data_IF_961382228442
#
_entry.id   IF_961382228442
#
_cell.length_a   1.000
_cell.length_b   1.000
_cell.length_c   1.000
_cell.angle_alpha   90.00
_cell.angle_beta   90.00
_cell.angle_gamma   90.00
#
_symmetry.space_group_name_H-M   'P 1'
#
loop_
_entity.id
_entity.type
_entity.pdbx_description
1 polymer ?
#
# COMPACT_ATOMS: atom_id res chain seq x y z
N UNK A 1 -1.95 -31.40 11.64
CA UNK A 1 -2.47 -30.50 11.59
C UNK A 1 -1.52 -30.15 10.37
N UNK A 2 -1.81 -31.09 8.89
CA UNK A 2 -0.99 -30.78 7.91
C UNK A 2 -1.46 -28.80 7.46
N UNK A 3 -0.48 -28.52 7.06
CA UNK A 3 -0.52 -27.75 6.10
C UNK A 3 -1.23 -28.01 4.86
N UNK A 4 -1.85 -27.68 4.16
CA UNK A 4 -2.37 -28.50 2.99
C UNK A 4 -1.86 -27.77 1.61
N UNK A 5 0.02 -27.89 1.60
CA UNK A 5 0.21 -27.53 0.52
C UNK A 5 -0.16 -28.03 -0.86
N UNK A 6 -1.10 -27.79 -1.79
CA UNK A 6 -1.43 -28.35 -3.04
C UNK A 6 -0.94 -27.86 -3.96
N UNK A 7 0.09 -29.06 -4.30
CA UNK A 7 0.93 -28.37 -5.30
C UNK A 7 0.44 -29.09 -6.43
N UNK A 8 0.08 -28.19 -7.30
CA UNK A 8 -0.48 -27.84 -8.61
C UNK A 8 0.08 -27.28 -9.19
N UNK A 9 1.83 -26.92 -9.53
CA UNK A 9 2.24 -25.69 -10.77
C UNK A 9 2.08 -24.45 -9.11
N UNK A 10 2.75 -24.75 -8.02
CA UNK A 10 1.78 -23.20 -7.11
C UNK A 10 3.02 -21.90 -7.09
N UNK A 11 2.18 -21.34 -7.74
CA UNK A 11 2.59 -20.45 -7.42
C UNK A 11 1.01 -18.95 -6.21
N UNK A 12 1.51 -19.63 -5.03
CA UNK A 12 0.77 -19.45 -4.19
C UNK A 12 0.96 -17.66 -4.29
N UNK A 13 -0.12 -16.49 -4.77
CA UNK A 13 -0.12 -15.65 -4.82
C UNK A 13 -0.99 -15.73 -2.83
N UNK A 14 -0.67 -14.09 -2.58
CA UNK A 14 -1.00 -13.71 -0.87
C UNK A 14 -2.96 -14.05 -1.40
N UNK A 15 -3.80 -13.95 -0.63
CA UNK A 15 -5.08 -14.22 -0.17
C UNK A 15 -5.90 -12.80 -1.04
N UNK A 16 -4.94 -11.92 -0.31
CA UNK A 16 -5.59 -10.87 -0.62
C UNK A 16 -4.98 -10.04 -1.98
N UNK A 17 -3.82 -10.45 -2.38
CA UNK A 17 -3.50 -10.53 -4.26
C UNK A 17 -4.46 -11.25 -4.68
N UNK A 18 -4.95 -11.99 -4.50
CA UNK A 18 -5.92 -12.47 -5.01
C UNK A 18 -7.66 -11.97 -5.29
N UNK A 19 -7.80 -11.56 -3.81
CA UNK A 19 -9.17 -11.32 -3.71
C UNK A 19 -9.08 -9.78 -4.25
N UNK A 20 -7.90 -9.02 -4.44
CA UNK A 20 -7.96 -7.88 -5.50
C UNK A 20 -7.76 -8.16 -6.90
N UNK A 21 -7.17 -9.01 -7.51
CA UNK A 21 -7.10 -9.33 -8.82
C UNK A 21 -8.23 -10.08 -8.62
N UNK A 22 -9.36 -10.19 -8.56
CA UNK A 22 -10.38 -10.58 -9.52
C UNK A 22 -11.66 -9.26 -8.60
N UNK A 23 -11.07 -8.71 -7.91
CA UNK A 23 -12.25 -7.22 -7.61
C UNK A 23 -13.02 -8.06 -6.45
N UNK A 24 -12.97 -8.42 -5.72
CA UNK A 24 -13.19 -9.23 -4.43
C UNK A 24 -13.03 -7.76 -3.32
N UNK A 25 -13.97 -6.75 -3.25
CA UNK A 25 -14.27 -5.88 -2.28
C UNK A 25 -14.67 -6.32 -0.86
N UNK A 26 -15.45 -7.32 -0.64
CA UNK A 26 -15.82 -7.49 0.51
C UNK A 26 -14.58 -8.69 1.11
N UNK A 27 -14.21 -9.11 0.50
CA UNK A 27 -13.52 -10.39 0.80
C UNK A 27 -11.96 -9.20 1.35
N UNK A 28 -11.38 -7.97 0.56
CA UNK A 28 -10.42 -7.97 0.73
C UNK A 28 -11.04 -6.77 2.05
N UNK A 29 -12.02 -6.36 2.28
CA UNK A 29 -12.21 -5.50 3.91
C UNK A 29 -12.18 -6.59 4.91
N UNK A 30 -12.95 -8.08 4.77
CA UNK A 30 -12.33 -8.84 5.63
C UNK A 30 -11.34 -9.51 5.64
N UNK A 31 -10.21 -9.19 4.99
CA UNK A 31 -8.66 -9.38 5.38
C UNK A 31 -8.08 -8.37 6.07
N UNK A 32 -8.37 -7.14 5.39
CA UNK A 32 -8.17 -6.05 6.44
C UNK A 32 -8.59 -5.89 7.67
N UNK A 33 -9.63 -6.01 8.25
CA UNK A 33 -10.19 -6.02 8.91
C UNK A 33 -9.84 -7.75 9.83
N UNK A 34 -9.54 -8.26 9.51
CA UNK A 34 -8.19 -9.57 9.89
C UNK A 34 -6.83 -9.10 10.21
N UNK A 35 -6.25 -8.34 9.88
CA UNK A 35 -5.23 -7.92 9.15
C UNK A 35 -4.12 -8.15 10.73
N UNK A 36 -4.50 -8.98 11.63
CA UNK A 36 -3.20 -9.25 12.28
C UNK A 36 -3.02 -10.62 11.71
N UNK A 37 -2.77 -11.48 10.80
CA UNK A 37 -2.28 -12.42 10.35
C UNK A 37 -2.16 -12.95 9.11
N UNK A 38 -2.01 -11.56 8.41
CA UNK A 38 -1.63 -11.54 6.67
C UNK A 38 -1.32 -9.84 6.91
N UNK A 39 -0.12 -10.25 5.58
CA UNK A 39 0.64 -9.40 5.88
C UNK A 39 -0.09 -8.50 4.15
N UNK A 40 -0.71 -7.63 4.50
CA UNK A 40 -1.62 -6.21 3.42
C UNK A 40 -0.29 -5.88 2.64
N UNK A 41 0.94 -5.92 3.13
CA UNK A 41 2.06 -5.42 1.45
C UNK A 41 2.72 -6.54 1.39
N UNK A 42 1.85 -7.47 1.36
CA UNK A 42 2.73 -8.91 0.51
C UNK A 42 2.53 -8.78 -0.87
N UNK A 43 3.33 -9.17 -1.89
CA UNK A 43 3.51 -8.96 -2.98
C UNK A 43 3.27 -10.53 -3.86
N UNK A 44 3.15 -10.55 -5.01
CA UNK A 44 2.98 -11.48 -5.56
C UNK A 44 4.36 -12.54 -5.99
N UNK A 45 4.34 -13.58 -6.00
CA UNK A 45 5.63 -14.16 -6.30
C UNK A 45 5.84 -14.22 -7.34
N UNK A 46 5.49 -13.72 -8.69
CA UNK A 46 5.71 -13.85 -10.22
C UNK A 46 6.56 -12.19 -10.34
N UNK A 47 5.30 -11.51 -9.67
CA UNK A 47 5.35 -10.02 -10.31
C UNK A 47 5.83 -8.87 -9.50
N UNK A 48 6.00 -10.00 -8.12
CA UNK A 48 6.42 -9.09 -6.99
C UNK A 48 5.25 -7.53 -6.84
N UNK A 49 3.95 -7.84 -7.39
CA UNK A 49 2.66 -7.16 -7.54
C UNK A 49 1.87 -6.84 -6.28
N UNK A 50 2.01 -5.70 -4.94
CA UNK A 50 1.32 -5.99 -3.95
C UNK A 50 -0.21 -5.74 -4.68
N UNK A 51 -0.98 -6.60 -3.45
CA UNK A 51 -2.70 -5.74 -3.59
C UNK A 51 -3.19 -4.41 -4.29
N UNK A 52 -2.29 -3.23 -3.90
CA UNK A 52 -2.71 -1.95 -4.02
C UNK A 52 -1.90 -2.08 -5.53
N UNK A 53 -1.03 -2.57 -6.32
CA UNK A 53 0.02 -2.34 -7.67
C UNK A 53 -1.55 -2.93 -8.35
N UNK A 54 -2.07 -4.01 -7.80
CA UNK A 54 -3.01 -4.54 -8.38
C UNK A 54 -4.23 -3.70 -8.90
N UNK A 55 -4.67 -3.26 -8.17
CA UNK A 55 -5.92 -2.47 -7.87
C UNK A 55 -5.75 -0.93 -8.37
N UNK A 56 -4.56 -0.41 -8.61
CA UNK A 56 -4.47 0.44 -9.17
C UNK A 56 -3.75 0.04 -10.48
N UNK A 57 -3.55 -0.77 -11.17
CA UNK A 57 -3.55 -1.58 -12.71
C UNK A 57 -4.97 -1.53 -13.26
N UNK A 58 -6.05 -2.40 -12.34
CA UNK A 58 -7.08 -2.80 -12.69
C UNK A 58 -7.88 -1.04 -13.00
N UNK A 59 -7.74 -0.05 -12.04
CA UNK A 59 -8.76 1.27 -12.01
C UNK A 59 -9.64 1.32 -11.56
N UNK A 60 -9.35 0.08 -10.26
CA UNK A 60 -10.85 0.16 -9.10
C UNK A 60 -10.30 1.13 -8.12
N UNK A 61 -10.92 1.87 -7.94
CA UNK A 61 -10.85 3.28 -7.13
C UNK A 61 -11.28 2.68 -5.74
N UNK A 62 -12.69 1.77 -5.62
CA UNK A 62 -13.06 1.50 -4.47
C UNK A 62 -12.18 0.21 -3.82
N UNK A 63 -11.28 -0.93 -4.36
CA UNK A 63 -10.80 -1.41 -3.54
C UNK A 63 -9.12 -0.49 -3.48
N UNK A 64 -8.63 0.35 -4.14
CA UNK A 64 -7.54 1.08 -3.63
C UNK A 64 -7.69 1.91 -2.43
N UNK A 65 -9.27 2.34 -2.18
CA UNK A 65 -9.56 3.00 -0.89
C UNK A 65 -9.86 1.98 0.29
N UNK A 66 -10.34 0.68 -0.35
CA UNK A 66 -10.37 -0.37 0.98
C UNK A 66 -8.77 -0.40 1.61
N UNK A 67 -7.74 -0.75 0.60
CA UNK A 67 -6.58 -0.98 0.86
C UNK A 67 -6.14 0.27 1.76
N UNK A 68 -6.00 1.53 1.04
CA UNK A 68 -5.98 2.98 1.80
C UNK A 68 -6.34 2.97 3.65
N UNK A 69 -7.16 2.60 3.27
CA UNK A 69 -8.18 2.49 4.92
C UNK A 69 -7.00 1.56 5.98
N UNK A 70 -6.54 0.81 5.74
CA UNK A 70 -5.30 0.10 6.79
C UNK A 70 -4.31 1.12 6.74
N UNK A 71 -3.74 1.30 8.52
CA UNK A 71 -2.54 2.18 8.75
C UNK A 71 -1.46 1.41 8.27
N UNK A 72 -1.01 0.52 7.90
CA UNK A 72 -0.01 -0.24 7.88
C UNK A 72 0.72 -0.39 6.35
N UNK A 73 -0.23 0.21 5.69
CA UNK A 73 -0.53 0.18 3.86
C UNK A 73 1.10 0.71 3.54
N UNK A 74 1.89 0.08 2.67
CA UNK A 74 2.58 0.75 2.04
C UNK A 74 2.60 1.61 0.72
N UNK A 75 2.62 2.31 0.54
CA UNK A 75 2.12 3.11 -1.26
C UNK A 75 3.42 3.48 -2.07
N UNK A 76 4.38 2.79 -1.39
CA UNK A 76 5.77 3.31 -2.01
C UNK A 76 6.64 1.69 -2.16
N UNK A 77 6.08 0.46 -2.30
CA UNK A 77 6.04 -0.52 -2.93
C UNK A 77 5.57 -0.88 -4.11
N UNK A 78 7.25 -1.19 -5.09
CA UNK A 78 7.96 -1.30 -6.53
C UNK A 78 7.53 -2.95 -6.70
N UNK A 79 7.38 -3.16 -7.77
CA UNK A 79 6.74 -4.62 -8.39
C UNK A 79 8.41 -5.07 -9.54
N UNK A 80 8.23 -6.18 -9.97
CA UNK A 80 9.29 -6.53 -10.43
C UNK A 80 9.67 -5.77 -11.84
N UNK A 81 8.91 -5.01 -12.30
CA UNK A 81 9.13 -3.86 -13.48
C UNK A 81 9.93 -2.63 -12.95
N UNK A 82 9.95 -3.03 -11.52
CA UNK A 82 10.29 -1.14 -10.99
C UNK A 82 9.11 -0.11 -10.97
N UNK A 83 7.91 -0.62 -10.71
CA UNK A 83 6.85 0.13 -10.90
C UNK A 83 6.22 0.16 -9.51
N UNK A 84 6.43 1.57 -9.08
CA UNK A 84 5.23 1.98 -7.85
C UNK A 84 3.68 1.76 -8.48
N UNK A 85 2.95 2.08 -7.20
CA UNK A 85 1.38 1.93 -7.09
C UNK A 85 1.35 3.54 -7.86
N UNK A 86 1.88 4.69 -8.01
CA UNK A 86 1.52 5.71 -8.31
C UNK A 86 1.84 5.60 -10.01
N UNK A 87 2.75 5.04 -10.45
CA UNK A 87 3.17 4.71 -11.75
C UNK A 87 2.44 3.90 -12.57
N UNK A 88 2.07 3.15 -12.18
CA UNK A 88 0.64 2.35 -12.67
C UNK A 88 -0.66 2.75 -12.96
N UNK A 89 -1.26 3.69 -11.79
CA UNK A 89 -2.39 4.58 -12.04
C UNK A 89 -2.21 5.81 -12.86
N UNK A 90 -0.85 6.24 -13.40
CA UNK A 90 -0.55 7.21 -14.23
C UNK A 90 -0.82 6.24 -15.44
N UNK A 91 0.09 5.33 -15.80
CA UNK A 91 -0.13 4.45 -17.15
C UNK A 91 -1.60 4.01 -16.89
N UNK A 92 -2.43 3.83 -16.35
CA UNK A 92 -4.11 3.57 -16.25
C UNK A 92 -4.84 4.90 -16.84
N UNK A 93 -4.13 5.68 -16.14
CA UNK A 93 -4.60 7.52 -16.70
C UNK A 93 -6.03 7.93 -15.51
N UNK A 94 -5.64 7.08 -14.72
CA UNK A 94 -6.64 7.22 -13.89
C UNK A 94 -6.35 8.81 -12.68
N UNK A 95 -6.37 9.59 -12.92
CA UNK A 95 -6.14 10.72 -11.76
C UNK A 95 -6.96 10.81 -10.50
N UNK A 96 -8.06 10.39 -10.49
CA UNK A 96 -8.46 9.80 -8.96
C UNK A 96 -7.61 8.57 -8.24
N UNK A 97 -7.51 7.15 -9.01
CA UNK A 97 -6.56 6.94 -7.76
C UNK A 97 -5.03 7.56 -7.74
N UNK A 98 -4.53 8.03 -8.62
CA UNK A 98 -3.02 8.81 -8.75
C UNK A 98 -3.29 9.92 -7.61
N UNK A 99 -4.37 10.80 -6.98
CA UNK A 99 -4.24 11.53 -6.54
C UNK A 99 -4.59 10.99 -4.74
N UNK A 100 -5.70 9.84 -4.57
CA UNK A 100 -5.68 9.36 -3.64
C UNK A 100 -4.40 8.72 -2.98
N UNK A 101 -3.57 7.87 -3.99
CA UNK A 101 -2.35 7.28 -3.37
C UNK A 101 -1.64 8.67 -3.12
N UNK A 102 -1.46 9.31 -4.00
CA UNK A 102 -0.50 11.01 -3.52
C UNK A 102 -1.08 11.26 -2.00
N UNK A 103 -2.24 11.54 -1.68
CA UNK A 103 -2.82 12.28 -0.39
C UNK A 103 -2.27 11.39 0.73
N UNK A 104 -2.20 9.85 0.72
CA UNK A 104 -1.91 8.89 1.19
C UNK A 104 0.18 9.18 1.54
N UNK A 105 0.52 9.24 0.34
CA UNK A 105 1.90 9.80 0.87
C UNK A 105 2.06 10.77 1.51
N UNK A 106 1.50 12.04 1.51
CA UNK A 106 1.76 13.36 1.43
C UNK A 106 1.18 13.00 3.31
N UNK A 107 0.33 12.24 3.32
CA UNK A 107 -0.24 12.71 5.28
C UNK A 107 1.01 11.51 5.73
N UNK A 108 1.85 10.83 5.09
CA UNK A 108 2.85 10.07 6.53
C UNK A 108 4.26 10.98 5.97
N UNK A 109 4.09 11.84 5.13
CA UNK A 109 5.21 12.41 5.11
C UNK A 109 5.05 13.83 5.90
N UNK A 110 3.71 14.46 6.21
CA UNK A 110 3.83 15.68 7.33
C UNK A 110 3.76 14.84 8.18
N UNK A 111 3.54 13.76 9.18
CA UNK A 111 3.96 13.18 10.19
C UNK A 111 5.40 13.10 10.63
N UNK A 112 6.29 12.95 9.69
CA UNK A 112 7.55 13.57 9.74
C UNK A 112 8.13 14.44 10.00
N UNK A 113 7.75 15.39 9.18
CA UNK A 113 7.65 17.07 9.10
C UNK A 113 7.62 17.70 10.26
N UNK A 114 6.80 17.13 11.45
CA UNK A 114 6.77 17.51 12.57
C UNK A 114 7.68 17.03 13.48
N UNK A 115 8.20 16.22 13.43
CA UNK A 115 9.25 15.83 14.10
C UNK A 115 10.53 16.31 13.60
N UNK A 116 10.91 17.15 12.92
CA UNK A 116 12.18 17.11 12.16
C UNK A 116 12.51 19.20 12.69
N UNK A 117 11.41 19.68 13.29
CA UNK A 117 11.22 20.90 13.73
C UNK A 117 11.51 21.03 14.92
N UNK A 118 11.92 20.53 15.75
CA UNK A 118 12.81 20.69 17.02
C UNK A 118 13.00 22.28 17.25
N UNK A 119 12.66 23.28 17.79
CA UNK A 119 12.99 24.69 17.69
C UNK A 119 13.79 24.69 18.76
N UNK A 120 15.26 24.72 18.95
CA UNK A 120 16.71 25.08 19.47
C UNK A 120 17.61 26.26 19.09
N UNK A 121 17.58 27.20 19.62
CA UNK A 121 17.19 27.71 20.97
C UNK A 121 17.63 29.43 20.84
N UNK A 122 16.65 29.90 21.99
CA UNK A 122 17.06 31.28 22.03
C UNK A 122 18.30 31.15 22.59
N UNK A 123 19.59 32.24 21.39
CA UNK A 123 20.41 32.35 22.82
C UNK A 123 19.82 33.90 23.17
N UNK A 124 19.77 33.87 24.27
CA UNK A 124 19.97 34.70 25.42
C UNK A 124 21.28 35.76 25.49
N UNK A 125 20.66 36.96 25.59
CA UNK A 125 21.53 37.70 25.65
C UNK A 125 22.82 37.48 26.51
N UNK A 126 23.94 37.87 26.60
CA UNK A 126 24.45 39.01 27.41
C UNK A 126 25.30 40.02 26.40
N UNK A 127 24.58 41.19 27.24
CA UNK A 127 24.94 42.28 27.35
C UNK A 127 26.74 42.10 28.38
N UNK A 128 27.55 42.68 28.33
CA UNK A 128 28.80 43.20 28.83
C UNK A 128 29.94 42.95 28.22
#
# INVERSE_FOLDING_TARGET
>A
MGSVEINGMGIIDPPICQAAAHGHHDVVRLLVQEGTRLNINESTIVSHDTALCIAARAGDLEMVQALLSHHQIDVNLRNEYFEDPLMLAVKARDDCIKSAIRNRMESNNSRQTSLRRSPRMKFGGLDS
#
